data_IF_140910486484
#
_entry.id   IF_140910486484
#
_cell.length_a   1.000
_cell.length_b   1.000
_cell.length_c   1.000
_cell.angle_alpha   90.00
_cell.angle_beta   90.00
_cell.angle_gamma   90.00
#
_symmetry.space_group_name_H-M   'P 1'
#
loop_
_entity.id
_entity.type
_entity.pdbx_description
1 polymer ?
#
# COMPACT_ATOMS: atom_id res chain seq x y z
N UNK A 1 -22.78 -24.06 46.84
CA UNK A 1 -22.04 -22.63 46.46
C UNK A 1 -20.32 -23.51 45.74
N UNK A 2 -20.65 -23.97 44.79
CA UNK A 2 -21.05 -23.66 43.05
C UNK A 2 -21.04 -21.91 43.15
N UNK A 3 -20.50 -21.55 42.35
CA UNK A 3 -19.91 -20.07 41.97
C UNK A 3 -18.85 -19.63 42.60
N UNK A 4 -17.76 -20.92 41.79
CA UNK A 4 -16.31 -20.04 42.28
C UNK A 4 -15.19 -20.37 40.76
N UNK A 5 -16.13 -21.13 40.26
CA UNK A 5 -14.46 -21.76 38.88
C UNK A 5 -15.47 -21.31 37.23
N UNK A 6 -16.49 -20.46 37.06
CA UNK A 6 -16.57 -19.80 36.15
C UNK A 6 -16.44 -18.53 35.50
N UNK A 7 -15.38 -17.28 36.55
CA UNK A 7 -15.09 -16.18 36.68
C UNK A 7 -13.38 -16.58 35.97
N UNK A 8 -12.54 -17.32 36.07
CA UNK A 8 -11.54 -17.28 35.49
C UNK A 8 -11.60 -18.10 33.95
N UNK A 9 -12.18 -18.79 33.54
CA UNK A 9 -12.57 -19.32 31.93
C UNK A 9 -13.34 -18.48 31.11
N UNK A 10 -13.94 -17.28 31.94
CA UNK A 10 -14.29 -16.15 31.28
C UNK A 10 -13.36 -14.97 30.74
N UNK A 11 -12.16 -15.26 31.12
CA UNK A 11 -11.16 -14.02 31.05
C UNK A 11 -9.85 -14.62 30.03
N UNK A 12 -10.15 -15.97 29.29
CA UNK A 12 -9.54 -16.69 28.07
C UNK A 12 -10.57 -16.47 26.71
N UNK A 13 -11.57 -15.92 26.58
CA UNK A 13 -11.95 -15.68 25.33
C UNK A 13 -12.12 -13.84 24.55
N UNK A 14 -11.36 -12.91 25.78
CA UNK A 14 -11.56 -11.43 25.20
C UNK A 14 -10.01 -10.95 24.74
N UNK A 15 -9.20 -11.55 23.63
CA UNK A 15 -8.31 -10.56 22.77
C UNK A 15 -7.75 -11.57 21.63
N UNK A 16 -8.68 -12.32 21.28
CA UNK A 16 -7.76 -12.76 19.57
C UNK A 16 -9.25 -12.49 18.70
N UNK A 17 -8.98 -11.11 18.55
CA UNK A 17 -9.92 -10.31 17.25
C UNK A 17 -9.10 -8.96 17.21
N UNK A 18 -7.64 -9.24 16.33
CA UNK A 18 -6.71 -8.44 15.73
C UNK A 18 -5.34 -9.27 14.69
N UNK A 19 -6.06 -10.36 14.23
CA UNK A 19 -6.17 -10.76 13.49
C UNK A 19 -6.31 -10.31 11.88
N UNK A 20 -6.55 -8.98 11.44
CA UNK A 20 -7.11 -8.59 10.61
C UNK A 20 -5.77 -9.36 9.59
N UNK A 21 -6.46 -10.95 9.52
CA UNK A 21 -5.68 -11.75 7.66
C UNK A 21 -6.03 -10.31 6.73
N UNK A 22 -4.80 -10.07 6.26
CA UNK A 22 -4.70 -9.33 5.10
C UNK A 22 -5.43 -10.63 3.92
N UNK A 23 -6.70 -9.62 3.72
CA UNK A 23 -7.50 -10.78 2.82
C UNK A 23 -6.92 -9.84 1.26
N UNK A 24 -6.21 -10.20 0.59
CA UNK A 24 -5.29 -9.56 -0.77
C UNK A 24 -6.28 -10.25 -1.72
N UNK A 25 -7.66 -9.79 -2.36
CA UNK A 25 -8.44 -10.22 -2.50
C UNK A 25 -8.18 -11.07 -3.97
N UNK A 26 -8.49 -11.81 -4.54
CA UNK A 26 -8.20 -12.59 -5.54
C UNK A 26 -9.01 -11.72 -6.50
N UNK A 27 -7.79 -11.76 -7.55
CA UNK A 27 -7.94 -10.91 -9.03
C UNK A 27 -8.99 -11.06 -9.62
N UNK A 28 -9.97 -10.47 -10.12
CA UNK A 28 -11.40 -10.87 -10.94
C UNK A 28 -11.25 -10.67 -12.48
N UNK A 29 -11.85 -11.70 -13.02
CA UNK A 29 -10.94 -11.94 -13.95
C UNK A 29 -11.44 -11.15 -15.21
N UNK A 30 -10.46 -10.90 -15.80
CA UNK A 30 -10.55 -9.95 -17.00
C UNK A 30 -10.21 -8.34 -16.74
N UNK A 31 -9.69 -8.15 -15.78
CA UNK A 31 -8.99 -6.66 -15.36
C UNK A 31 -7.54 -6.91 -15.50
N UNK A 32 -7.29 -5.77 -16.14
CA UNK A 32 -5.69 -5.38 -15.90
C UNK A 32 -5.24 -5.41 -14.12
N UNK A 33 -4.30 -5.62 -14.27
CA UNK A 33 -3.53 -5.37 -12.60
C UNK A 33 -2.22 -4.61 -12.87
N UNK A 34 -2.13 -4.59 -14.10
CA UNK A 34 -0.94 -2.94 -14.48
C UNK A 34 -1.48 -2.12 -14.09
N UNK A 35 -1.06 -0.55 -13.70
CA UNK A 35 -1.14 0.42 -13.19
C UNK A 35 -1.50 1.54 -14.39
N UNK A 36 -2.41 2.01 -14.75
CA UNK A 36 -2.53 3.10 -15.84
C UNK A 36 -1.64 3.91 -15.72
N UNK A 37 -1.38 4.74 -16.29
CA UNK A 37 -0.63 5.71 -16.03
C UNK A 37 -1.34 7.03 -15.93
N UNK A 38 -1.37 8.34 -14.63
CA UNK A 38 -1.75 9.01 -14.18
C UNK A 38 -1.60 9.12 -12.62
N UNK A 39 -2.88 9.96 -11.91
CA UNK A 39 -3.00 10.48 -10.74
C UNK A 39 -3.93 9.48 -9.67
N UNK A 40 -3.26 9.25 -8.43
CA UNK A 40 -3.59 8.32 -8.17
C UNK A 40 -3.50 9.09 -6.43
N UNK A 41 -4.53 8.46 -5.21
CA UNK A 41 -4.38 8.75 -4.19
C UNK A 41 -4.36 7.04 -2.97
N UNK A 42 -3.53 7.18 -2.02
CA UNK A 42 -2.87 6.45 -1.59
C UNK A 42 -3.41 6.50 0.56
N UNK A 43 -3.97 6.11 1.36
CA UNK A 43 -4.39 6.46 2.52
C UNK A 43 -3.88 5.73 3.14
N UNK A 44 -3.37 6.10 4.10
CA UNK A 44 -2.62 5.50 5.47
C UNK A 44 -3.30 5.49 6.67
N UNK A 45 -3.92 4.99 6.98
CA UNK A 45 -5.04 5.08 8.45
C UNK A 45 -3.19 4.85 9.33
N UNK A 46 -3.65 5.64 10.81
CA UNK A 46 -2.58 5.49 12.04
C UNK A 46 -3.97 5.92 12.87
N UNK A 47 -4.28 4.84 13.58
CA UNK A 47 -5.75 5.50 15.29
C UNK A 47 -6.59 5.77 14.24
N UNK A 48 -7.05 6.89 14.76
CA UNK A 48 -8.15 7.95 14.58
C UNK A 48 -7.49 8.77 12.86
N UNK A 49 -6.35 9.06 13.11
CA UNK A 49 -6.14 9.64 11.73
C UNK A 49 -5.68 9.10 10.62
N UNK A 50 -6.00 9.96 9.34
CA UNK A 50 -5.50 9.41 8.35
C UNK A 50 -4.42 10.19 7.50
N UNK A 51 -3.39 9.56 6.44
CA UNK A 51 -2.62 10.46 5.84
C UNK A 51 -3.21 10.58 4.34
N UNK A 52 -3.26 11.62 3.59
CA UNK A 52 -3.68 11.20 2.39
C UNK A 52 -2.06 11.42 1.06
N UNK A 53 -1.44 10.33 0.84
CA UNK A 53 -0.35 10.21 -0.34
C UNK A 53 -0.74 10.31 -1.84
N UNK A 54 -0.62 11.68 -2.61
CA UNK A 54 -0.85 11.63 -4.24
C UNK A 54 0.09 11.00 -4.84
N UNK A 55 -0.42 10.10 -5.53
CA UNK A 55 0.06 9.15 -6.68
C UNK A 55 0.56 9.63 -7.80
N UNK A 56 1.90 9.81 -8.32
CA UNK A 56 1.87 10.23 -10.06
C UNK A 56 2.75 8.91 -10.46
N UNK A 57 1.79 8.09 -11.19
CA UNK A 57 2.38 7.12 -12.27
C UNK A 57 2.47 6.97 -13.67
N UNK A 58 3.53 7.05 -14.39
CA UNK A 58 3.85 7.13 -15.75
C UNK A 58 4.36 5.35 -16.05
N UNK A 59 4.98 5.00 -16.98
CA UNK A 59 4.87 3.91 -17.69
C UNK A 59 6.02 3.32 -16.88
N UNK A 60 7.08 4.13 -16.53
CA UNK A 60 8.30 3.63 -15.79
C UNK A 60 8.30 4.74 -14.40
N UNK A 61 7.59 4.94 -13.74
CA UNK A 61 8.09 5.65 -12.57
C UNK A 61 6.77 5.58 -11.41
N UNK A 62 6.89 5.73 -10.88
CA UNK A 62 5.59 6.07 -9.36
C UNK A 62 6.13 7.11 -8.27
N UNK A 63 5.73 8.14 -8.29
CA UNK A 63 6.12 9.32 -7.60
C UNK A 63 5.23 9.33 -6.45
N UNK A 64 5.78 9.29 -5.06
CA UNK A 64 5.09 9.17 -3.99
C UNK A 64 4.91 10.75 -3.20
N UNK A 65 4.09 11.42 -3.27
CA UNK A 65 4.10 13.20 -2.81
C UNK A 65 2.98 12.75 -0.98
N UNK A 66 3.63 13.22 -0.30
CA UNK A 66 3.09 13.51 1.09
C UNK A 66 2.72 15.56 1.28
N UNK A 67 3.41 15.85 -0.02
CA UNK A 67 2.92 16.85 -0.34
C UNK A 67 3.20 17.33 -1.84
N UNK A 68 1.98 17.94 -2.49
CA UNK A 68 2.35 17.92 -4.37
C UNK A 68 3.09 18.98 -4.35
N UNK A 69 4.43 18.45 -5.45
CA UNK A 69 5.78 19.07 -5.61
C UNK A 69 6.35 19.68 -4.81
N UNK A 70 6.70 19.42 -3.73
CA UNK A 70 7.69 19.06 -2.77
C UNK A 70 8.25 18.35 -2.05
N UNK A 71 7.49 17.40 -1.40
CA UNK A 71 7.90 16.19 -0.64
C UNK A 71 7.62 14.66 -1.20
N UNK A 72 8.39 14.16 -1.68
CA UNK A 72 8.11 13.02 -2.69
C UNK A 72 9.31 12.12 -2.35
N UNK A 73 8.82 10.46 -2.49
CA UNK A 73 9.69 9.63 -3.16
C UNK A 73 9.51 9.11 -4.18
N UNK A 74 10.54 9.47 -5.28
CA UNK A 74 10.11 8.95 -6.85
C UNK A 74 11.09 7.44 -6.59
N UNK A 75 10.59 6.14 -7.44
CA UNK A 75 10.84 5.18 -7.85
C UNK A 75 10.56 4.52 -9.54
N UNK A 76 11.62 4.22 -9.77
CA UNK A 76 11.38 3.47 -11.27
C UNK A 76 10.53 2.30 -11.04
N UNK A 77 9.29 2.20 -11.66
CA UNK A 77 8.22 0.91 -11.93
C UNK A 77 8.77 -0.30 -12.74
N UNK A 78 8.94 -1.05 -12.67
CA UNK A 78 9.32 -2.19 -13.71
C UNK A 78 8.36 -3.89 -13.38
N UNK A 79 7.60 -3.87 -14.52
CA UNK A 79 6.71 -4.92 -14.51
C UNK A 79 7.90 -6.14 -14.60
N UNK A 80 7.44 -7.24 -13.64
CA UNK A 80 8.16 -8.76 -13.87
C UNK A 80 6.83 -9.55 -14.69
N UNK A 81 6.26 -9.41 -15.42
CA UNK A 81 5.16 -9.97 -15.35
C UNK A 81 4.30 -10.69 -14.34
N UNK A 82 3.60 -11.63 -14.62
CA UNK A 82 2.36 -12.28 -13.38
C UNK A 82 1.84 -11.36 -12.72
N UNK A 83 1.55 -9.92 -12.86
CA UNK A 83 1.19 -8.63 -11.72
C UNK A 83 2.16 -8.63 -10.88
N UNK A 84 2.89 -9.03 -10.82
CA UNK A 84 4.26 -8.74 -10.12
C UNK A 84 5.20 -7.62 -10.75
N UNK A 85 6.15 -6.40 -9.57
CA UNK A 85 6.39 -5.68 -10.41
C UNK A 85 7.51 -5.18 -9.38
N UNK A 86 8.50 -5.21 -9.57
CA UNK A 86 9.28 -4.44 -8.53
C UNK A 86 9.39 -2.47 -8.63
N UNK A 87 10.04 -1.91 -7.66
CA UNK A 87 10.19 -0.59 -7.01
C UNK A 87 11.78 -0.16 -6.99
N UNK A 88 12.51 0.33 -7.07
CA UNK A 88 13.68 1.18 -7.06
C UNK A 88 13.21 2.27 -6.48
N UNK A 89 13.89 2.71 -5.75
CA UNK A 89 13.97 4.28 -5.01
C UNK A 89 14.95 4.64 -5.96
N UNK A 90 14.74 5.97 -6.42
CA UNK A 90 15.75 6.53 -7.09
C UNK A 90 15.88 8.03 -6.68
N UNK A 91 14.59 8.51 -5.49
CA UNK A 91 15.10 9.63 -5.26
C UNK A 91 14.08 9.91 -4.34
N UNK A 92 14.51 10.54 -2.96
CA UNK A 92 14.09 11.20 -2.01
C UNK A 92 13.94 12.73 -1.56
N UNK A 93 12.83 13.54 -1.64
CA UNK A 93 12.98 14.69 -0.63
C UNK A 93 12.52 14.88 0.19
N UNK A 94 11.16 14.05 0.82
CA UNK A 94 10.79 14.19 2.06
C UNK A 94 11.70 14.18 2.93
N UNK A 95 11.29 15.23 3.77
CA UNK A 95 12.45 15.34 5.17
C UNK A 95 12.58 14.56 6.09
N UNK A 96 11.70 13.25 6.42
CA UNK A 96 10.95 12.70 7.30
C UNK A 96 12.04 11.48 7.06
N UNK A 97 12.12 11.15 5.18
CA UNK A 97 12.67 9.87 4.89
C UNK A 97 14.41 10.36 4.31
N UNK A 98 14.24 11.62 4.44
CA UNK A 98 16.17 11.52 3.77
C UNK A 98 17.07 11.15 4.20
N UNK A 99 17.30 10.98 5.68
CA UNK A 99 18.27 9.86 6.35
C UNK A 99 18.14 8.40 6.26
N UNK A 100 17.35 8.03 5.12
CA UNK A 100 17.04 6.62 5.16
C UNK A 100 17.83 6.20 3.62
N UNK A 101 18.66 4.83 4.11
CA UNK A 101 19.26 4.21 3.55
C UNK A 101 18.39 3.11 1.94
N UNK A 102 17.52 4.11 1.85
CA UNK A 102 16.66 3.47 0.69
C UNK A 102 16.73 3.60 -0.81
N UNK A 103 17.93 4.66 -1.14
CA UNK A 103 18.62 5.17 -2.22
C UNK A 103 18.62 3.96 -3.16
N UNK A 104 18.46 3.64 -4.22
CA UNK A 104 18.48 2.11 -5.23
C UNK A 104 18.51 0.99 -4.41
N UNK A 105 17.47 1.13 -3.27
CA UNK A 105 16.87 -0.34 -2.73
C UNK A 105 15.80 -0.87 -3.82
N UNK A 106 15.70 -2.22 -4.28
CA UNK A 106 14.20 -2.67 -4.77
C UNK A 106 13.65 -3.46 -3.77
N UNK A 107 12.28 -3.01 -4.13
CA UNK A 107 11.10 -3.57 -3.64
C UNK A 107 10.57 -4.38 -4.00
N UNK A 108 9.71 -5.37 -4.26
CA UNK A 108 9.32 -6.80 -4.65
C UNK A 108 7.62 -6.47 -4.49
N UNK A 109 6.80 -6.33 -5.23
CA UNK A 109 5.35 -6.21 -5.10
C UNK A 109 4.42 -7.29 -6.04
N UNK A 110 3.61 -7.73 -5.51
CA UNK A 110 2.66 -7.89 -6.11
C UNK A 110 1.03 -7.24 -6.05
N UNK A 111 0.41 -6.77 -7.51
CA UNK A 111 -0.72 -5.81 -7.48
C UNK A 111 -2.07 -7.08 -7.96
N UNK A 112 -3.29 -6.44 -7.47
CA UNK A 112 -4.56 -7.01 -8.25
C UNK A 112 -4.87 -5.48 -8.48
N UNK A 113 -6.27 -5.85 -9.47
CA UNK A 113 -7.06 -4.66 -10.08
C UNK A 113 -8.69 -5.66 -9.39
N UNK A 114 -8.53 -4.39 -8.32
CA UNK A 114 -10.08 -4.64 -8.06
C UNK A 114 -11.78 -4.20 -8.49
N UNK A 115 -11.09 -3.13 -9.12
CA UNK A 115 -12.15 -2.60 -10.59
C UNK A 115 -10.94 -1.57 -11.31
N UNK A 116 -11.87 -0.96 -12.03
CA UNK A 116 -10.98 -0.31 -13.21
C UNK A 116 -10.28 1.16 -12.58
N UNK A 117 -10.64 1.49 -11.46
CA UNK A 117 -10.01 2.53 -10.79
C UNK A 117 -9.13 2.23 -9.33
N UNK A 118 -9.45 0.93 -8.76
CA UNK A 118 -8.90 0.47 -7.40
C UNK A 118 -7.79 -0.34 -7.87
N UNK A 119 -6.74 -0.42 -7.24
CA UNK A 119 -5.68 -1.84 -7.06
C UNK A 119 -5.37 -1.29 -5.68
N UNK A 120 -4.82 -3.00 -5.49
CA UNK A 120 -4.17 -3.10 -4.05
C UNK A 120 -2.91 -3.67 -4.60
N UNK A 121 -2.00 -3.56 -3.32
CA UNK A 121 -0.79 -3.97 -3.82
C UNK A 121 0.00 -4.45 -2.83
N UNK A 122 0.74 -5.45 -2.67
CA UNK A 122 1.28 -5.62 -1.73
C UNK A 122 2.81 -5.91 -1.44
N UNK A 123 3.70 -5.87 -0.50
CA UNK A 123 5.28 -6.18 -1.21
C UNK A 123 5.27 -7.67 -0.50
N UNK A 124 6.19 -8.92 -1.69
CA UNK A 124 6.46 -10.10 -1.28
C UNK A 124 6.83 -11.11 -0.10
N UNK A 125 7.29 -9.73 0.88
CA UNK A 125 7.46 -10.24 2.29
C UNK A 125 6.34 -10.78 3.24
N UNK A 126 6.85 -11.58 4.08
CA UNK A 126 5.71 -11.95 5.05
C UNK A 126 4.94 -10.57 5.86
N UNK A 127 4.10 -11.13 6.38
CA UNK A 127 3.18 -9.90 7.34
C UNK A 127 3.10 -8.11 6.81
N UNK A 128 3.62 -8.23 5.34
CA UNK A 128 3.20 -6.93 4.45
C UNK A 128 1.39 -6.62 4.88
N UNK A 129 1.44 -5.18 4.95
CA UNK A 129 0.06 -4.60 4.97
C UNK A 129 -0.27 -3.95 3.47
N UNK A 130 -1.07 -4.78 2.89
CA UNK A 130 -1.37 -4.10 1.15
C UNK A 130 -1.41 -2.78 1.55
N UNK A 131 -1.43 -1.98 0.69
CA UNK A 131 -1.92 -0.79 0.41
C UNK A 131 -3.12 -0.66 -1.12
N UNK A 132 -3.70 0.34 -0.88
CA UNK A 132 -4.43 0.67 -1.78
C UNK A 132 -4.86 1.96 -2.76
N UNK A 133 -4.59 2.13 -4.33
CA UNK A 133 -4.44 2.90 -4.85
C UNK A 133 -6.02 3.02 -5.87
N UNK A 134 -6.07 4.50 -5.67
CA UNK A 134 -7.50 4.83 -6.48
C UNK A 134 -7.22 5.97 -7.52
N UNK A 135 -7.54 5.51 -8.60
CA UNK A 135 -7.09 6.26 -9.14
C UNK A 135 -8.08 7.22 -9.49
N UNK A 136 -7.50 8.74 -9.86
CA UNK A 136 -8.24 9.87 -9.47
C UNK A 136 -8.62 10.64 -11.15
N UNK A 137 -7.85 10.42 -12.04
CA UNK A 137 -7.32 10.77 -13.17
C UNK A 137 -6.47 11.19 -13.83
N UNK A 138 -6.47 11.36 -15.18
CA UNK A 138 -5.01 10.85 -16.29
C UNK A 138 -4.11 12.52 -15.71
N UNK A 139 -4.36 13.63 -14.84
CA UNK A 139 -3.84 15.03 -15.04
C UNK A 139 -2.84 14.29 -13.26
N UNK A 140 -1.49 14.67 -12.45
CA UNK A 140 -1.64 15.35 -11.83
C UNK A 140 -1.70 16.76 -11.47
N UNK A 141 -2.33 17.23 -9.96
CA UNK A 141 -2.25 18.51 -9.41
C UNK A 141 -0.89 18.91 -9.48
N UNK A 142 -0.66 20.33 -9.68
CA UNK A 142 0.74 21.15 -9.80
C UNK A 142 0.10 22.32 -8.45
#
# INVERSE_FOLDING_TARGET
>A
MKIKIHLITLLLFFTISSLDSINFQKSKPNLNCKFKPGYYTETIHFGENSLVIHVEITEELINFHRVIDQFYVKNKLVWNGGCEFEMVTLEITDPILMDSDWIGKRTYYKAVAIDDHVYNYIKIEKNATSQTLKFQGKSFPH
#
